data_IF_118993828418
#
_entry.id   IF_118993828418
#
_cell.length_a   1.000
_cell.length_b   1.000
_cell.length_c   1.000
_cell.angle_alpha   90.00
_cell.angle_beta   90.00
_cell.angle_gamma   90.00
#
_symmetry.space_group_name_H-M   'P 1'
#
loop_
_entity.id
_entity.type
_entity.pdbx_description
1 polymer ?
#
# COMPACT_ATOMS: atom_id res chain seq x y z
N UNK A 1 4.58 10.44 -2.47
CA UNK A 1 5.01 9.36 -3.29
C UNK A 1 5.48 8.04 -2.52
N UNK A 2 5.25 6.84 -2.76
CA UNK A 2 5.64 5.72 -2.52
C UNK A 2 6.78 4.93 -2.89
N UNK A 3 7.77 5.59 -3.43
CA UNK A 3 8.71 4.72 -4.58
C UNK A 3 9.33 3.80 -5.27
N UNK A 4 7.97 3.56 -5.43
CA UNK A 4 7.76 1.80 -6.58
C UNK A 4 7.99 2.19 -8.15
N UNK A 5 8.68 3.54 -7.96
CA UNK A 5 8.94 4.10 -9.54
C UNK A 5 9.22 3.01 -10.44
N UNK A 6 8.47 2.19 -11.24
CA UNK A 6 9.71 1.54 -12.49
C UNK A 6 11.23 1.05 -12.18
N UNK A 7 12.22 1.05 -13.05
CA UNK A 7 13.78 1.36 -13.03
C UNK A 7 14.29 1.73 -11.76
N UNK A 8 13.70 2.80 -11.83
CA UNK A 8 13.97 3.56 -10.80
C UNK A 8 13.85 2.97 -9.25
N UNK A 9 13.44 2.61 -9.03
CA UNK A 9 12.76 2.35 -7.26
C UNK A 9 13.88 0.57 -7.61
N UNK A 10 14.35 -0.09 -8.26
CA UNK A 10 15.55 -1.02 -8.47
C UNK A 10 16.72 -0.32 -8.21
N UNK A 11 17.03 0.87 -9.47
CA UNK A 11 18.45 1.30 -9.14
C UNK A 11 18.56 2.45 -8.63
N UNK A 12 17.75 2.48 -7.78
CA UNK A 12 17.57 3.49 -6.84
C UNK A 12 16.97 2.87 -5.39
N UNK A 13 17.20 1.56 -4.84
CA UNK A 13 16.89 0.15 -4.14
C UNK A 13 16.03 1.36 -2.70
N UNK A 14 17.72 1.86 -1.98
CA UNK A 14 17.65 2.65 -0.71
C UNK A 14 16.76 3.68 -0.61
N UNK A 15 16.63 4.42 -1.59
CA UNK A 15 15.86 5.82 -1.99
C UNK A 15 14.48 5.19 -1.94
N UNK A 16 14.35 4.45 -2.84
CA UNK A 16 12.67 3.38 -2.68
C UNK A 16 12.23 3.52 -1.42
N UNK A 17 12.83 2.76 -0.70
CA UNK A 17 12.49 1.92 0.63
C UNK A 17 12.57 2.99 1.57
N UNK A 18 13.16 4.04 1.37
CA UNK A 18 12.88 5.14 2.63
C UNK A 18 11.65 5.72 2.13
N UNK A 19 11.33 6.22 0.92
CA UNK A 19 10.28 6.82 0.69
C UNK A 19 9.05 5.93 0.87
N UNK A 20 9.13 4.88 0.72
CA UNK A 20 7.89 3.96 0.81
C UNK A 20 7.99 3.97 2.70
N UNK A 21 9.06 3.83 3.74
CA UNK A 21 8.87 3.56 5.12
C UNK A 21 8.16 5.01 5.30
N UNK A 22 8.60 6.42 4.54
CA UNK A 22 8.12 7.35 5.45
C UNK A 22 6.59 7.25 5.41
N UNK A 23 6.56 7.28 3.84
CA UNK A 23 5.19 7.08 3.73
C UNK A 23 3.94 6.44 4.57
N UNK A 24 4.64 5.00 4.65
CA UNK A 24 4.01 4.35 5.76
C UNK A 24 3.82 4.53 6.96
N UNK A 25 4.75 5.56 7.92
CA UNK A 25 4.81 6.08 8.93
C UNK A 25 3.76 7.34 9.23
N UNK A 26 3.69 8.14 8.18
CA UNK A 26 2.36 8.80 7.88
C UNK A 26 0.99 8.54 7.79
N UNK A 27 1.11 7.65 6.84
CA UNK A 27 -0.16 6.64 7.04
C UNK A 27 -0.94 6.21 8.08
N UNK A 28 0.20 5.53 9.34
CA UNK A 28 0.04 4.80 10.50
C UNK A 28 0.05 5.62 11.77
N UNK A 29 -0.01 6.93 11.57
CA UNK A 29 0.00 7.70 12.64
C UNK A 29 -1.55 7.49 13.59
N UNK A 30 -2.36 7.21 12.86
CA UNK A 30 -3.58 7.01 13.20
C UNK A 30 -4.56 5.26 13.30
N UNK A 31 -3.74 4.20 12.80
CA UNK A 31 -3.80 3.38 13.61
C UNK A 31 -4.82 3.17 12.44
N UNK A 32 -5.31 3.14 11.19
CA UNK A 32 -5.90 2.72 10.41
C UNK A 32 -6.42 1.58 10.14
N UNK A 33 -7.43 0.59 9.99
CA UNK A 33 -7.98 -0.68 9.60
C UNK A 33 -7.42 -0.67 8.22
N UNK A 34 -7.06 -0.08 7.19
CA UNK A 34 -6.65 0.26 6.45
C UNK A 34 -5.97 1.14 5.03
N UNK A 35 -5.28 0.78 3.88
CA UNK A 35 -4.59 1.96 3.20
C UNK A 35 -5.24 1.56 2.14
N UNK A 36 -6.02 2.69 1.30
CA UNK A 36 -6.46 2.40 0.02
C UNK A 36 -5.37 3.51 -1.08
N UNK A 37 -4.67 2.87 -2.08
CA UNK A 37 -4.20 3.42 -2.73
C UNK A 37 -5.21 3.25 -4.81
N UNK A 38 -4.59 4.35 -5.85
CA UNK A 38 -5.13 3.95 -7.24
C UNK A 38 -4.08 3.69 -7.87
N UNK A 39 -2.67 3.39 -7.39
CA UNK A 39 -1.46 2.53 -8.04
C UNK A 39 -1.05 1.47 -7.73
N UNK A 40 -1.15 0.12 -8.39
CA UNK A 40 -0.91 -1.09 -7.98
C UNK A 40 0.38 -1.12 -7.51
N UNK A 41 1.52 -0.67 -8.24
CA UNK A 41 2.47 -0.68 -8.14
C UNK A 41 2.87 -0.34 -6.54
N UNK A 42 2.28 0.75 -6.41
CA UNK A 42 2.55 1.70 -4.74
C UNK A 42 1.55 0.67 -3.99
N UNK A 43 0.23 -0.40 -4.23
CA UNK A 43 -0.36 -1.14 -3.10
C UNK A 43 0.84 -2.43 -3.32
N UNK A 44 1.30 -2.84 -4.30
CA UNK A 44 2.65 -3.74 -3.60
C UNK A 44 3.49 -3.56 -3.10
N UNK A 45 3.87 -2.65 -2.97
CA UNK A 45 5.72 -2.16 -2.77
C UNK A 45 5.15 -1.67 -1.44
N UNK A 46 3.98 -0.70 -1.15
CA UNK A 46 3.60 0.04 0.42
C UNK A 46 3.02 -2.18 1.28
N UNK A 47 2.51 -2.65 0.95
CA UNK A 47 1.97 -3.82 1.16
C UNK A 47 3.42 -4.64 1.99
N UNK A 48 4.20 -4.61 1.11
CA UNK A 48 5.58 -5.36 1.67
C UNK A 48 5.98 -4.88 2.74
N UNK A 49 6.26 -3.40 3.24
CA UNK A 49 6.55 -3.05 4.50
C UNK A 49 5.09 -2.76 5.64
N UNK A 50 4.24 -3.03 5.62
CA UNK A 50 3.32 -2.82 6.72
C UNK A 50 2.53 -4.04 6.91
N UNK A 51 1.76 -4.64 8.04
CA UNK A 51 0.73 -5.43 8.65
C UNK A 51 -0.89 -4.38 8.41
N UNK A 52 -0.92 -3.38 7.92
CA UNK A 52 -1.92 -2.63 7.36
C UNK A 52 -2.59 -3.53 6.04
N UNK A 53 -3.82 -3.71 6.06
CA UNK A 53 -3.90 -4.15 4.52
C UNK A 53 -3.98 -2.94 3.50
N UNK A 54 -3.35 -2.92 2.70
CA UNK A 54 -3.27 -1.96 1.23
C UNK A 54 -4.00 -2.79 -0.04
N UNK A 55 -5.12 -2.20 -0.22
CA UNK A 55 -5.67 -2.29 -1.31
C UNK A 55 -6.07 -0.77 -1.95
N UNK A 56 -6.12 -1.69 -3.53
CA UNK A 56 -6.84 -0.43 -4.65
C UNK A 56 -7.72 -0.32 -4.43
N UNK A 57 -8.71 1.26 -4.48
CA UNK A 57 -9.57 1.86 -4.35
C UNK A 57 -10.57 0.54 -5.10
N UNK A 58 -10.47 0.34 -6.50
CA UNK A 58 -11.77 -0.30 -6.99
C UNK A 58 -12.00 -2.14 -6.01
N UNK A 59 -11.17 -1.89 -5.14
CA UNK A 59 -11.06 -3.22 -4.42
C UNK A 59 -12.02 -3.23 -3.35
N UNK A 60 -12.05 -1.67 -3.16
CA UNK A 60 -13.26 -1.43 -1.88
C UNK A 60 -14.74 -1.06 -2.66
N UNK A 61 -14.73 -1.28 -3.62
CA UNK A 61 -16.52 -0.67 -4.46
C UNK A 61 -16.71 -2.35 -4.87
N UNK A 62 -15.78 -3.39 -5.16
CA UNK A 62 -16.06 -4.38 -5.36
C UNK A 62 -16.89 -5.24 -4.39
N UNK A 63 -18.03 -5.49 -4.87
CA UNK A 63 -19.57 -5.99 -3.88
C UNK A 63 -18.90 -7.45 -3.44
N UNK A 64 -18.10 -8.71 -4.73
CA UNK A 64 -17.54 -10.11 -4.31
C UNK A 64 -16.52 -9.49 -3.33
N UNK A 65 -15.15 -8.69 -3.41
CA UNK A 65 -14.10 -8.64 -2.08
C UNK A 65 -14.99 -8.49 -0.99
N UNK A 66 -16.20 -7.61 -0.90
CA UNK A 66 -16.92 -7.06 0.40
C UNK A 66 -17.59 -8.61 1.07
N UNK A 67 -17.59 -9.95 0.78
CA UNK A 67 -17.79 -10.90 1.28
C UNK A 67 -16.87 -12.25 1.77
N UNK A 68 -15.81 -11.38 1.10
CA UNK A 68 -14.24 -12.41 2.05
C UNK A 68 -14.00 -11.52 3.46
N UNK A 69 -14.28 -10.57 3.45
CA UNK A 69 -14.37 -9.63 4.66
C UNK A 69 -15.15 -9.68 6.00
N UNK A 70 -16.38 -10.32 5.94
CA UNK A 70 -17.38 -10.48 6.78
C UNK A 70 -17.07 -11.89 7.53
N UNK A 71 -16.27 -12.61 6.88
CA UNK A 71 -16.15 -14.80 7.51
C UNK A 71 -14.47 -14.42 8.25
N UNK A 72 -14.41 -13.40 8.78
CA UNK A 72 -13.10 -13.16 9.31
C UNK A 72 -13.21 -12.76 11.00
#
# INVERSE_FOLDING_TARGET
CCGSAGTYSILEADMSLRLRDRKLRALEENSPDLIATGNVGCQLHLQAGTGVPVLHWLELLDPASAKSRRDG
#
